data_IF_947155893064
#
_entry.id   IF_947155893064
#
_cell.length_a   1.000
_cell.length_b   1.000
_cell.length_c   1.000
_cell.angle_alpha   90.00
_cell.angle_beta   90.00
_cell.angle_gamma   90.00
#
_symmetry.space_group_name_H-M   'P 1'
#
loop_
_entity.id
_entity.type
_entity.pdbx_description
1 polymer ?
#
# COMPACT_ATOMS: atom_id res chain seq x y z
N UNK A 1 36.01 6.23 -12.40
CA UNK A 1 34.52 6.60 -13.54
C UNK A 1 33.56 8.58 -12.81
N UNK A 2 33.54 9.37 -13.73
CA UNK A 2 32.82 10.39 -13.52
C UNK A 2 31.66 10.23 -13.90
N UNK A 3 30.67 10.33 -12.99
CA UNK A 3 28.99 10.15 -12.57
C UNK A 3 28.74 11.42 -12.74
N UNK A 4 27.44 11.78 -14.10
CA UNK A 4 26.88 12.95 -14.27
C UNK A 4 26.41 14.04 -12.67
N UNK A 5 26.69 14.80 -12.68
CA UNK A 5 26.47 15.96 -12.34
C UNK A 5 24.79 15.97 -11.74
N UNK A 6 23.76 15.67 -10.38
CA UNK A 6 22.83 16.21 -10.24
C UNK A 6 22.63 17.43 -9.03
N UNK A 7 21.57 18.13 -9.61
CA UNK A 7 21.35 19.10 -8.26
C UNK A 7 20.33 18.53 -7.13
N UNK A 8 21.57 18.93 -6.12
CA UNK A 8 20.49 18.69 -4.63
C UNK A 8 20.10 19.76 -3.97
N UNK A 9 19.08 19.81 -3.37
CA UNK A 9 18.17 20.89 -3.09
C UNK A 9 17.94 20.51 -1.57
N UNK A 10 19.03 21.55 -0.51
CA UNK A 10 18.53 21.16 1.04
C UNK A 10 17.01 21.52 2.07
N UNK A 11 16.25 20.90 2.11
CA UNK A 11 14.86 21.45 2.68
C UNK A 11 15.60 22.01 4.03
N UNK A 12 14.77 23.21 4.09
CA UNK A 12 14.98 23.94 5.74
C UNK A 12 13.59 23.41 6.76
N UNK A 13 13.01 22.41 5.96
CA UNK A 13 12.28 21.78 6.78
C UNK A 13 12.53 20.80 7.72
N UNK A 14 12.34 20.67 8.26
CA UNK A 14 12.71 19.45 9.84
C UNK A 14 12.16 18.33 9.55
N UNK A 15 13.11 17.23 9.76
CA UNK A 15 12.98 15.69 9.51
C UNK A 15 13.18 15.24 10.78
N UNK A 16 12.34 14.18 10.58
CA UNK A 16 12.15 13.36 11.83
C UNK A 16 13.51 12.48 11.87
N UNK A 17 14.23 12.07 13.07
CA UNK A 17 15.13 11.99 13.67
C UNK A 17 15.85 10.28 13.49
N UNK A 18 14.32 9.37 13.44
CA UNK A 18 14.49 8.60 12.78
C UNK A 18 13.61 8.22 11.44
N UNK A 19 13.93 6.75 11.04
CA UNK A 19 13.62 6.19 9.99
C UNK A 19 13.20 5.07 10.35
N UNK A 20 12.16 4.25 10.36
CA UNK A 20 11.43 3.11 10.62
C UNK A 20 11.13 2.01 8.70
N UNK A 21 11.97 1.02 9.70
CA UNK A 21 11.76 -0.11 7.98
C UNK A 21 11.91 -1.42 8.35
N UNK A 22 11.29 -2.14 7.86
CA UNK A 22 11.13 -4.09 7.53
C UNK A 22 12.33 -4.27 7.15
N UNK A 23 12.89 -4.99 8.08
CA UNK A 23 14.22 -6.34 7.78
C UNK A 23 13.49 -7.41 7.67
N UNK A 24 13.64 -8.03 6.22
CA UNK A 24 13.14 -9.13 6.08
C UNK A 24 14.55 -10.27 5.74
N UNK A 25 15.08 -11.58 6.25
CA UNK A 25 15.57 -12.37 5.37
C UNK A 25 15.74 -12.55 3.88
N UNK A 26 16.52 -12.90 3.34
CA UNK A 26 16.71 -13.26 1.85
C UNK A 26 15.55 -15.20 1.90
N UNK A 27 15.42 -15.16 0.76
CA UNK A 27 14.57 -16.30 0.85
C UNK A 27 13.42 -16.41 1.50
N UNK A 28 12.60 -17.42 1.46
CA UNK A 28 10.97 -17.79 2.44
C UNK A 28 11.70 -17.62 3.32
N UNK A 29 12.76 -17.68 4.33
CA UNK A 29 13.11 -17.90 5.58
C UNK A 29 12.54 -16.89 6.62
N UNK A 30 11.37 -16.52 6.94
CA UNK A 30 11.01 -16.28 8.02
C UNK A 30 11.57 -16.05 9.54
N UNK A 31 12.55 -16.50 9.96
CA UNK A 31 13.62 -16.88 11.11
C UNK A 31 14.02 -15.27 11.19
N UNK A 32 14.36 -14.30 10.65
CA UNK A 32 14.75 -12.88 10.93
C UNK A 32 14.08 -12.24 10.55
N UNK A 33 13.03 -11.64 11.11
CA UNK A 33 11.96 -10.53 10.47
C UNK A 33 11.71 -9.41 11.40
N UNK A 34 11.41 -8.35 11.48
CA UNK A 34 11.22 -7.23 12.32
C UNK A 34 11.23 -5.66 11.74
N UNK A 35 10.45 -4.86 12.80
CA UNK A 35 10.16 -3.78 12.13
C UNK A 35 11.41 -3.12 12.80
N UNK A 36 12.73 -2.06 12.65
CA UNK A 36 13.17 -2.02 13.01
C UNK A 36 13.08 0.38 12.58
N UNK A 37 14.08 0.40 13.43
CA UNK A 37 14.27 2.20 13.49
C UNK A 37 15.91 2.47 12.91
N UNK A 38 16.20 3.40 12.74
CA UNK A 38 17.50 3.96 12.46
C UNK A 38 17.80 5.60 12.51
N UNK A 39 18.42 5.76 13.18
CA UNK A 39 18.83 6.99 13.56
C UNK A 39 19.49 7.87 12.18
N UNK A 40 18.64 9.16 11.89
CA UNK A 40 19.62 9.15 10.92
C UNK A 40 20.53 10.22 11.23
N UNK A 41 21.01 10.71 11.93
CA UNK A 41 21.91 11.55 12.58
C UNK A 41 23.34 10.88 12.15
N UNK A 42 23.22 9.39 12.87
CA UNK A 42 24.08 8.06 13.10
C UNK A 42 23.63 6.77 12.18
N UNK A 43 24.59 5.86 12.67
CA UNK A 43 24.07 4.78 12.14
C UNK A 43 23.33 3.32 13.21
N UNK A 44 23.09 4.32 14.49
CA UNK A 44 22.35 3.51 15.68
C UNK A 44 21.10 2.75 14.82
N UNK A 45 20.93 1.79 15.17
CA UNK A 45 19.82 0.98 15.20
C UNK A 45 19.06 0.00 15.68
N UNK A 46 18.11 0.35 15.74
CA UNK A 46 17.34 -0.16 17.51
C UNK A 46 15.83 -1.26 17.04
N UNK A 47 15.41 -2.72 17.07
CA UNK A 47 14.33 -3.01 16.86
C UNK A 47 12.83 -2.15 17.78
N UNK A 48 11.93 -1.52 16.69
CA UNK A 48 10.78 -1.67 17.06
C UNK A 48 9.65 -2.79 17.63
N UNK A 49 10.00 -4.04 16.83
CA UNK A 49 9.33 -5.35 17.08
C UNK A 49 10.01 -6.24 16.03
N UNK A 50 10.37 -7.82 17.09
CA UNK A 50 11.01 -8.70 16.34
C UNK A 50 10.14 -9.70 16.45
N UNK A 51 9.53 -10.56 15.02
CA UNK A 51 8.93 -11.65 14.93
C UNK A 51 9.83 -12.90 15.93
N UNK A 52 10.64 -13.18 16.73
CA UNK A 52 11.34 -14.14 17.63
C UNK A 52 10.26 -14.01 18.81
N UNK A 53 9.79 -12.82 19.15
CA UNK A 53 9.07 -12.42 20.24
C UNK A 53 7.53 -13.30 19.73
N UNK A 54 6.96 -13.68 18.65
CA UNK A 54 6.09 -14.07 18.57
C UNK A 54 6.18 -15.84 17.89
N UNK A 55 7.14 -16.56 17.85
CA UNK A 55 7.39 -17.88 17.67
C UNK A 55 7.47 -17.59 16.20
N UNK A 56 8.40 -16.21 15.82
CA UNK A 56 8.77 -16.27 13.77
C UNK A 56 7.42 -15.73 13.28
N UNK A 57 6.71 -15.27 13.35
CA UNK A 57 5.51 -14.73 12.52
C UNK A 57 6.04 -13.92 11.57
N UNK A 58 5.39 -14.37 10.48
CA UNK A 58 5.41 -13.10 9.28
C UNK A 58 4.87 -11.75 9.93
N UNK A 59 6.09 -10.93 10.00
CA UNK A 59 5.32 -9.10 10.13
C UNK A 59 5.13 -8.22 9.01
N UNK A 60 4.73 -7.51 8.55
CA UNK A 60 4.40 -6.97 7.78
C UNK A 60 3.65 -5.69 7.66
N UNK A 61 3.16 -4.64 6.73
CA UNK A 61 2.70 -3.74 6.44
C UNK A 61 2.49 -2.88 7.81
N UNK A 62 3.47 -2.47 8.04
CA UNK A 62 4.10 -1.50 9.41
C UNK A 62 3.78 0.09 8.59
N UNK A 63 2.23 0.82 9.30
CA UNK A 63 2.56 2.21 8.61
C UNK A 63 2.07 2.83 10.31
N UNK A 64 2.47 4.17 9.99
CA UNK A 64 2.36 5.10 10.72
C UNK A 64 1.38 6.39 10.96
N UNK A 65 0.27 6.49 11.68
CA UNK A 65 -0.79 7.65 11.60
C UNK A 65 0.10 8.71 11.17
N UNK A 66 0.05 9.37 9.93
CA UNK A 66 0.45 10.82 9.10
C UNK A 66 1.57 11.16 10.28
N UNK A 67 2.51 9.79 10.24
CA UNK A 67 4.10 9.92 10.45
C UNK A 67 3.99 10.24 11.90
N UNK A 68 3.07 10.22 12.75
CA UNK A 68 3.21 10.03 14.03
C UNK A 68 4.27 8.84 14.94
N UNK A 69 5.34 9.02 15.43
CA UNK A 69 6.31 7.39 16.19
C UNK A 69 5.41 6.95 17.22
N UNK A 70 4.32 7.80 17.55
CA UNK A 70 3.32 7.33 18.69
C UNK A 70 2.17 6.44 18.64
N UNK A 71 1.86 6.42 17.40
CA UNK A 71 1.15 5.45 16.75
C UNK A 71 1.05 5.23 15.34
N UNK A 72 1.36 3.87 15.42
CA UNK A 72 1.72 2.78 14.04
C UNK A 72 0.19 1.52 14.29
N UNK A 73 0.23 0.79 13.12
CA UNK A 73 -0.11 -0.38 13.32
C UNK A 73 0.93 -1.20 12.43
N UNK A 74 0.60 -2.00 12.45
CA UNK A 74 1.54 -3.57 12.16
C UNK A 74 0.38 -4.73 11.15
N UNK A 75 0.82 -6.13 10.74
CA UNK A 75 0.35 -6.80 10.36
C UNK A 75 0.91 -8.12 10.64
N UNK A 76 0.88 -9.17 11.33
CA UNK A 76 1.35 -10.78 11.78
C UNK A 76 0.73 -11.40 10.73
N UNK A 77 0.88 -12.48 10.47
CA UNK A 77 0.30 -13.43 9.71
C UNK A 77 0.85 -15.03 10.74
N UNK A 78 -0.17 -15.92 10.85
CA UNK A 78 0.19 -17.13 10.85
C UNK A 78 -0.53 -17.64 12.29
N UNK A 79 0.90 -17.81 13.14
CA UNK A 79 -0.09 -17.68 14.73
C UNK A 79 -0.57 -16.36 15.17
N UNK A 80 -0.84 -15.91 16.06
CA UNK A 80 -1.37 -14.54 16.40
C UNK A 80 -1.55 -13.71 15.20
N UNK A 81 -2.00 -14.15 14.10
CA UNK A 81 -2.59 -13.61 12.71
C UNK A 81 -3.26 -11.91 13.13
N UNK A 82 -3.55 -11.36 12.45
CA UNK A 82 -4.10 -9.87 12.87
C UNK A 82 -3.64 -8.58 12.72
N UNK A 83 -4.25 -7.49 12.48
CA UNK A 83 -3.62 -5.86 12.21
C UNK A 83 -3.43 -5.64 14.26
N UNK A 84 -3.07 -5.40 14.27
CA UNK A 84 -1.97 -4.41 15.70
C UNK A 84 -2.44 -3.08 15.38
N UNK A 85 -2.63 -2.14 16.58
CA UNK A 85 -2.63 -1.03 16.85
C UNK A 85 -1.55 -0.79 18.13
N UNK A 86 -0.71 0.32 17.56
CA UNK A 86 -0.21 0.70 18.60
C UNK A 86 -0.39 1.82 18.76
N UNK A 87 -0.75 3.00 20.12
CA UNK A 87 -1.04 3.82 19.97
C UNK A 87 -0.24 4.16 21.58
N UNK A 88 0.57 5.15 22.05
CA UNK A 88 1.21 5.13 23.29
C UNK A 88 1.66 3.86 23.75
N UNK A 89 0.78 3.49 25.20
CA UNK A 89 1.13 2.20 26.05
C UNK A 89 0.55 0.98 25.28
N UNK A 90 -0.54 1.34 24.96
CA UNK A 90 -2.16 0.77 24.56
C UNK A 90 -1.42 -0.07 23.04
N UNK A 91 -1.58 -1.74 22.80
CA UNK A 91 -1.90 -2.26 21.71
C UNK A 91 -2.77 -2.93 21.69
N UNK A 92 -3.53 -3.04 20.34
CA UNK A 92 -5.07 -3.30 20.43
C UNK A 92 -4.79 -4.38 19.00
N UNK A 93 -5.51 -5.43 19.18
CA UNK A 93 -5.22 -6.46 18.15
C UNK A 93 -7.12 -6.47 17.42
N UNK A 94 -6.91 -5.91 16.27
CA UNK A 94 -8.01 -5.77 15.75
C UNK A 94 -8.53 -6.77 15.03
N UNK A 95 -9.83 -7.39 15.09
CA UNK A 95 -10.35 -8.80 14.70
C UNK A 95 -11.11 -7.55 12.85
N UNK A 96 -10.29 -8.29 11.88
CA UNK A 96 -10.45 -7.64 11.06
C UNK A 96 -11.74 -9.25 10.17
N UNK A 97 -11.50 -9.49 10.55
CA UNK A 97 -12.30 -11.02 10.48
C UNK A 97 -13.89 -10.35 10.21
N UNK A 98 -14.44 -10.28 8.85
CA UNK A 98 -15.93 -10.22 8.70
C UNK A 98 -16.56 -10.76 7.93
N UNK A 99 -17.85 -11.56 7.74
CA UNK A 99 -18.17 -12.36 6.51
C UNK A 99 -18.27 -11.39 5.14
N UNK A 100 -17.46 -10.21 5.20
CA UNK A 100 -17.27 -9.18 3.87
C UNK A 100 -16.06 -9.52 3.84
N UNK A 101 -15.47 -9.52 4.75
CA UNK A 101 -13.62 -9.67 4.50
C UNK A 101 -12.99 -11.37 4.12
N UNK A 102 -12.72 -11.47 2.86
CA UNK A 102 -12.18 -12.54 2.30
C UNK A 102 -10.99 -13.09 2.92
N UNK A 103 -9.98 -12.11 3.48
CA UNK A 103 -8.98 -12.65 3.66
C UNK A 103 -8.15 -11.04 4.99
N UNK A 104 -6.83 -11.72 5.54
CA UNK A 104 -6.61 -10.43 6.73
C UNK A 104 -6.40 -9.25 5.47
N UNK A 105 -6.79 -8.12 6.36
CA UNK A 105 -6.61 -6.89 5.64
C UNK A 105 -5.10 -6.61 5.58
N UNK A 106 -4.38 -5.70 4.46
CA UNK A 106 -3.33 -5.99 4.30
C UNK A 106 -2.94 -4.13 3.44
N UNK A 107 -2.02 -3.97 3.05
CA UNK A 107 -1.67 -2.39 2.32
C UNK A 107 -2.50 -1.20 3.40
N UNK A 108 -2.11 -1.30 4.49
CA UNK A 108 -2.92 0.49 5.20
C UNK A 108 -1.97 1.26 4.87
N UNK A 109 -3.78 2.14 4.94
CA UNK A 109 -3.50 3.95 4.60
C UNK A 109 -4.36 4.41 5.56
N UNK A 110 -3.59 5.22 6.54
CA UNK A 110 -4.30 5.87 7.58
C UNK A 110 -5.35 6.85 6.66
N UNK A 111 -5.82 7.36 7.54
CA UNK A 111 -7.01 8.37 7.34
C UNK A 111 -6.06 10.07 8.33
N UNK A 112 -6.23 11.13 8.15
CA UNK A 112 -5.32 12.13 8.25
C UNK A 112 -5.94 12.24 10.06
N UNK A 113 -7.42 11.88 10.19
CA UNK A 113 -8.07 12.10 11.49
C UNK A 113 -7.54 11.18 12.37
N UNK A 114 -7.02 9.99 11.88
CA UNK A 114 -6.34 8.78 12.70
C UNK A 114 -7.82 8.15 12.98
N UNK A 115 -8.67 7.83 13.04
CA UNK A 115 -10.36 7.32 12.72
C UNK A 115 -10.57 6.11 12.31
N UNK A 116 -10.18 6.51 10.70
CA UNK A 116 -10.59 5.68 9.53
C UNK A 116 -8.64 4.46 9.57
N UNK A 117 -8.98 3.90 8.69
CA UNK A 117 -7.98 2.98 7.82
C UNK A 117 -8.38 2.11 6.89
N UNK A 118 -8.12 3.05 5.45
CA UNK A 118 -8.08 1.79 3.96
C UNK A 118 -7.38 0.65 4.23
N UNK A 119 -7.53 -0.20 3.98
CA UNK A 119 -7.26 -1.57 3.88
C UNK A 119 -7.31 -2.30 2.32
N UNK A 120 -6.00 -2.85 1.35
CA UNK A 120 -6.93 -3.64 0.57
C UNK A 120 -7.08 -5.49 1.23
N UNK A 121 -8.19 -6.01 1.00
CA UNK A 121 -8.25 -7.50 1.04
C UNK A 121 -8.16 -8.45 -0.28
N UNK A 122 -6.85 -8.94 0.38
CA UNK A 122 -6.18 -9.61 -0.81
C UNK A 122 -6.43 -11.37 -0.73
N UNK A 123 -6.62 -11.53 -1.74
CA UNK A 123 -7.17 -13.64 -1.62
C UNK A 123 -5.51 -13.66 -2.91
N UNK A 124 -4.16 -13.70 -2.26
CA UNK A 124 -2.87 -13.51 -3.19
C UNK A 124 -2.38 -14.55 -3.34
N UNK A 125 -1.97 -15.62 -4.34
CA UNK A 125 -1.30 -16.68 -4.31
C UNK A 125 0.34 -16.01 -5.02
N UNK A 126 1.10 -17.00 -5.14
CA UNK A 126 2.50 -16.76 -5.25
C UNK A 126 2.73 -17.83 -6.27
N UNK A 127 2.84 -17.18 -8.10
CA UNK A 127 2.95 -18.07 -8.73
C UNK A 127 4.69 -17.93 -8.74
N UNK A 128 5.51 -19.46 -9.87
CA UNK A 128 6.58 -19.12 -9.39
C UNK A 128 6.87 -20.36 -11.14
N UNK A 129 7.03 -19.37 -11.98
CA UNK A 129 7.34 -19.63 -13.76
C UNK A 129 8.92 -19.52 -13.14
N UNK A 130 9.14 -21.29 -14.11
CA UNK A 130 10.66 -21.84 -14.46
C UNK A 130 11.13 -21.19 -15.79
N UNK A 131 10.20 -20.33 -16.65
CA UNK A 131 10.84 -19.88 -17.86
C UNK A 131 10.42 -18.54 -18.52
N UNK A 132 9.43 -17.70 -17.82
CA UNK A 132 9.35 -16.42 -17.41
C UNK A 132 10.43 -15.13 -17.23
N UNK A 133 10.77 -14.56 -18.08
CA UNK A 133 11.30 -13.29 -17.39
C UNK A 133 11.41 -12.75 -16.00
N UNK A 134 10.20 -12.46 -15.57
CA UNK A 134 9.55 -12.53 -14.49
C UNK A 134 9.41 -14.30 -13.64
N UNK A 135 10.77 -14.28 -12.79
CA UNK A 135 10.32 -15.93 -12.38
C UNK A 135 9.29 -16.01 -11.26
N UNK A 136 9.16 -14.79 -10.44
CA UNK A 136 8.30 -15.04 -9.39
C UNK A 136 7.11 -14.14 -9.78
N UNK A 137 6.00 -14.41 -9.30
CA UNK A 137 4.44 -13.59 -9.89
C UNK A 137 3.80 -13.46 -8.35
N UNK A 138 3.37 -12.06 -8.19
CA UNK A 138 2.64 -12.39 -6.91
C UNK A 138 0.96 -11.62 -7.73
N UNK A 139 0.06 -12.29 -7.58
CA UNK A 139 -1.05 -11.84 -8.41
C UNK A 139 -2.42 -12.27 -7.73
N UNK A 140 -3.67 -11.17 -7.85
CA UNK A 140 -4.71 -11.17 -6.54
C UNK A 140 -5.66 -12.14 -7.61
N UNK A 141 -6.23 -13.27 -6.93
CA UNK A 141 -7.30 -14.02 -7.93
C UNK A 141 -8.72 -13.17 -6.76
N UNK A 142 -8.71 -12.18 -6.25
CA UNK A 142 -9.54 -11.71 -5.55
C UNK A 142 -9.00 -10.90 -4.93
N UNK A 143 -9.53 -9.17 -4.50
CA UNK A 143 -8.85 -7.88 -4.17
C UNK A 143 -10.29 -7.23 -4.13
N UNK A 144 -9.95 -6.57 -3.28
CA UNK A 144 -11.85 -5.23 -2.60
C UNK A 144 -10.76 -4.38 -2.07
N UNK A 145 -11.44 -3.16 -1.64
CA UNK A 145 -10.67 -1.88 -0.91
C UNK A 145 -12.34 -1.47 0.48
N UNK A 146 -11.50 -1.69 1.48
CA UNK A 146 -12.34 -1.51 2.56
C UNK A 146 -11.65 -0.29 3.53
N UNK A 147 -12.71 0.70 4.13
CA UNK A 147 -12.44 1.31 5.30
C UNK A 147 -12.85 0.80 6.67
N UNK A 148 -12.17 1.24 6.92
CA UNK A 148 -12.37 0.21 8.79
C UNK A 148 -12.16 1.65 9.62
N UNK A 149 -13.31 1.26 10.19
CA UNK A 149 -13.81 2.28 11.61
C UNK A 149 -12.74 1.69 12.62
N UNK A 150 -11.89 2.52 13.40
CA UNK A 150 -11.02 2.00 14.53
C UNK A 150 -11.96 2.37 16.01
N UNK A 151 -12.87 3.62 15.97
CA UNK A 151 -13.61 4.01 16.96
C UNK A 151 -14.70 2.84 17.21
N UNK A 152 -15.21 2.19 16.27
CA UNK A 152 -16.71 1.68 16.08
C UNK A 152 -16.28 0.14 15.84
N UNK A 153 -15.30 -0.11 15.34
CA UNK A 153 -14.94 -1.85 15.41
C UNK A 153 -15.80 -2.27 14.00
N UNK A 154 -15.85 -1.59 12.88
CA UNK A 154 -16.77 -1.61 12.07
C UNK A 154 -16.14 -1.69 10.13
N UNK A 155 -16.25 -2.43 9.56
CA UNK A 155 -15.82 -2.07 8.10
C UNK A 155 -16.94 -1.41 7.59
N UNK A 156 -16.66 -0.30 6.35
CA UNK A 156 -17.64 0.69 5.65
C UNK A 156 -17.08 0.44 4.39
N UNK A 157 -17.93 0.34 3.26
CA UNK A 157 -17.34 0.12 1.55
C UNK A 157 -18.16 0.16 1.35
N UNK A 158 -18.71 0.02 -0.02
CA UNK A 158 -19.41 0.45 -1.21
C UNK A 158 -19.25 -0.50 -2.36
N UNK A 159 -20.02 -0.67 -3.29
CA UNK A 159 -20.06 -1.86 -4.48
C UNK A 159 -19.38 -0.93 -5.51
N UNK A 160 -18.70 0.26 -5.07
CA UNK A 160 -17.74 0.75 -6.12
C UNK A 160 -15.91 0.64 -5.98
N UNK A 161 -15.94 -0.16 -5.07
CA UNK A 161 -14.34 -0.01 -4.25
C UNK A 161 -14.65 -1.65 -3.91
N UNK A 162 -15.76 -2.73 -3.86
CA UNK A 162 -15.92 -3.79 -3.13
C UNK A 162 -16.49 -4.34 -3.91
N UNK A 163 -16.37 -5.35 -5.72
CA UNK A 163 -16.73 -5.57 -6.19
C UNK A 163 -16.67 -7.21 -6.81
N UNK A 164 -17.59 -7.42 -7.43
CA UNK A 164 -17.12 -8.99 -7.89
C UNK A 164 -16.72 -8.81 -9.17
N UNK A 165 -16.70 -8.04 -10.21
CA UNK A 165 -16.40 -8.08 -11.48
C UNK A 165 -14.88 -7.41 -11.64
N UNK A 166 -14.38 -6.64 -10.59
CA UNK A 166 -12.84 -6.17 -10.53
C UNK A 166 -12.18 -6.43 -9.51
N UNK A 167 -10.94 -6.06 -9.81
CA UNK A 167 -9.63 -6.08 -8.83
C UNK A 167 -9.43 -4.91 -8.19
N UNK A 168 -9.92 -4.27 -6.94
CA UNK A 168 -9.40 -3.16 -6.25
C UNK A 168 -8.49 -3.07 -4.80
N UNK A 169 -7.80 -2.57 -5.49
CA UNK A 169 -6.37 -3.22 -4.07
C UNK A 169 -5.58 -1.17 -4.23
N UNK A 170 -4.34 -1.60 -3.42
CA UNK A 170 -3.53 -0.37 -2.69
C UNK A 170 -4.28 1.08 -2.68
N UNK A 171 -5.32 1.15 -1.51
CA UNK A 171 -5.84 2.31 -1.29
C UNK A 171 -4.86 3.19 -0.47
N UNK A 172 -5.20 4.84 -0.86
CA UNK A 172 -4.15 5.77 -0.07
C UNK A 172 -5.20 6.84 0.15
N UNK A 173 -5.65 8.10 1.10
CA UNK A 173 -6.26 8.75 1.40
C UNK A 173 -5.39 10.21 0.95
N UNK A 174 -6.36 10.94 0.54
CA UNK A 174 -5.37 12.24 0.49
C UNK A 174 -5.69 12.92 1.86
N UNK A 175 -4.37 13.97 1.82
CA UNK A 175 -4.21 14.92 3.28
C UNK A 175 -5.58 15.72 3.83
N UNK A 176 -6.46 15.67 3.06
CA UNK A 176 -7.56 16.22 3.67
C UNK A 176 -8.88 15.15 4.07
N UNK A 177 -8.29 13.80 3.76
CA UNK A 177 -9.20 12.94 4.25
C UNK A 177 -10.24 12.73 3.06
N UNK A 178 -10.54 13.57 2.22
CA UNK A 178 -11.63 13.48 1.90
C UNK A 178 -12.07 12.29 0.46
N UNK A 179 -11.06 12.02 -0.02
CA UNK A 179 -10.54 11.38 -1.30
C UNK A 179 -9.84 10.18 -1.29
N UNK A 180 -10.16 8.98 -1.54
CA UNK A 180 -9.61 7.73 -1.73
C UNK A 180 -9.53 7.56 -3.12
N UNK A 181 -7.74 6.78 -3.00
CA UNK A 181 -7.15 6.81 -4.94
C UNK A 181 -6.83 5.21 -4.33
N UNK A 182 -7.06 4.52 -5.17
CA UNK A 182 -7.22 3.00 -5.41
C UNK A 182 -6.31 2.59 -6.77
N UNK A 183 -6.08 1.12 -6.91
CA UNK A 183 -5.78 0.66 -7.95
C UNK A 183 -7.05 -0.11 -8.35
N UNK A 184 -7.45 -0.42 -9.67
CA UNK A 184 -8.90 -0.95 -10.35
C UNK A 184 -8.34 -1.65 -11.53
N UNK A 185 -8.69 -3.07 -11.26
CA UNK A 185 -8.81 -4.10 -12.52
C UNK A 185 -9.60 -4.46 -12.60
N UNK A 186 -10.20 -4.88 -14.28
CA UNK A 186 -10.89 -5.54 -14.13
C UNK A 186 -10.37 -7.05 -14.39
N UNK A 187 -11.43 -8.09 -13.52
CA UNK A 187 -11.31 -9.37 -13.08
C UNK A 187 -10.95 -10.22 -14.31
N UNK A 188 -9.63 -10.63 -14.32
CA UNK A 188 -9.47 -12.13 -15.50
C UNK A 188 -9.77 -12.85 -15.10
N UNK A 189 -9.34 -14.26 -15.58
CA UNK A 189 -9.39 -15.40 -15.25
C UNK A 189 -8.04 -15.98 -14.67
N UNK A 190 -7.79 -16.15 -13.14
CA UNK A 190 -6.33 -16.47 -12.78
C UNK A 190 -6.33 -17.87 -12.41
N UNK A 191 -4.91 -18.62 -12.55
CA UNK A 191 -3.77 -17.87 -13.08
C UNK A 191 -3.76 -17.75 -15.15
N UNK A 192 -4.31 -18.01 -15.79
CA UNK A 192 -4.07 -18.07 -17.17
C UNK A 192 -3.50 -16.98 -17.75
N UNK A 193 -4.50 -16.01 -17.01
CA UNK A 193 -4.91 -14.13 -17.40
C UNK A 193 -3.80 -13.73 -17.11
N UNK A 194 -3.23 -13.92 -15.90
CA UNK A 194 -2.59 -12.55 -15.05
C UNK A 194 -2.07 -11.56 -15.68
N UNK A 195 -0.66 -11.65 -17.06
CA UNK A 195 -0.62 -10.53 -17.94
C UNK A 195 -1.66 -9.19 -18.38
N UNK A 196 -3.46 -9.95 -18.78
CA UNK A 196 -3.82 -9.07 -18.93
C UNK A 196 -4.77 -8.60 -17.82
N UNK A 197 -4.59 -8.80 -16.05
CA UNK A 197 -4.58 -7.95 -15.39
C UNK A 197 -4.11 -6.69 -15.01
N UNK A 198 -4.64 -5.10 -15.51
CA UNK A 198 -3.89 -3.98 -15.96
C UNK A 198 -4.93 -3.00 -15.28
N UNK A 199 -4.35 -2.53 -14.26
CA UNK A 199 -4.81 -1.09 -13.31
C UNK A 199 -4.64 -0.38 -13.67
N UNK A 200 -6.02 0.34 -13.22
CA UNK A 200 -5.82 1.95 -13.38
C UNK A 200 -5.91 2.67 -12.02
N UNK A 201 -5.38 4.21 -11.72
CA UNK A 201 -5.42 4.56 -10.79
C UNK A 201 -6.87 5.37 -10.99
N UNK A 202 -7.33 5.16 -10.04
CA UNK A 202 -9.00 5.93 -9.48
C UNK A 202 -9.17 6.35 -8.06
N UNK A 203 -10.04 7.24 -8.01
CA UNK A 203 -10.54 7.66 -6.91
C UNK A 203 -11.71 7.87 -6.81
N UNK A 204 -12.19 7.75 -5.66
CA UNK A 204 -13.77 7.68 -4.98
C UNK A 204 -13.84 8.61 -3.71
N UNK A 205 -14.55 9.91 -3.41
CA UNK A 205 -14.88 10.87 -2.66
C UNK A 205 -15.31 9.84 -1.15
N UNK A 206 -14.78 10.56 -0.18
CA UNK A 206 -14.92 10.01 1.44
C UNK A 206 -15.16 11.04 2.02
N UNK A 207 -16.69 11.11 2.96
CA UNK A 207 -17.03 11.71 3.89
C UNK A 207 -16.55 11.07 5.59
N UNK A 208 -15.96 12.02 6.14
CA UNK A 208 -15.19 11.46 7.07
C UNK A 208 -16.75 11.34 7.96
N UNK A 209 -17.26 12.37 8.41
CA UNK A 209 -18.58 12.67 8.98
C UNK A 209 -19.89 11.60 9.20
N UNK A 210 -20.07 11.67 7.51
CA UNK A 210 -21.25 10.52 7.42
C UNK A 210 -20.76 9.26 7.17
N UNK A 211 -18.99 8.72 7.04
CA UNK A 211 -18.91 7.30 6.53
C UNK A 211 -19.08 7.35 5.20
N UNK A 212 -19.68 8.28 4.21
CA UNK A 212 -20.32 7.70 2.98
C UNK A 212 -19.15 7.97 1.74
N UNK A 213 -19.78 6.85 0.80
CA UNK A 213 -18.95 7.17 -0.33
C UNK A 213 -19.35 7.95 -1.23
N UNK A 214 -18.75 8.60 -2.50
CA UNK A 214 -19.73 9.22 -3.66
C UNK A 214 -19.94 8.22 -4.66
N UNK A 215 -20.92 8.32 -5.57
CA UNK A 215 -21.40 7.62 -6.33
C UNK A 215 -20.76 7.42 -7.67
N UNK A 216 -19.67 8.33 -7.90
CA UNK A 216 -18.82 8.06 -9.05
C UNK A 216 -17.66 7.60 -8.64
N UNK A 217 -16.83 6.78 -9.62
CA UNK A 217 -15.60 6.86 -9.25
C UNK A 217 -14.69 7.75 -10.70
N UNK A 218 -13.77 8.54 -10.60
CA UNK A 218 -13.05 9.05 -11.16
C UNK A 218 -11.84 8.01 -11.94
N UNK A 219 -11.29 8.38 -12.80
CA UNK A 219 -9.87 7.35 -13.19
C UNK A 219 -9.25 8.55 -13.92
N UNK A 220 -7.30 8.81 -12.99
CA UNK A 220 -6.45 9.82 -13.50
C UNK A 220 -5.99 8.81 -14.28
N UNK A 221 -6.04 7.50 -14.49
CA UNK A 221 -4.94 6.81 -15.44
C UNK A 221 -5.57 5.58 -16.11
N UNK A 222 -6.14 5.65 -17.07
CA UNK A 222 -6.62 4.13 -17.15
C UNK A 222 -6.03 3.18 -18.30
N UNK A 223 -5.71 2.33 -17.37
CA UNK A 223 -4.86 0.97 -18.55
C UNK A 223 -5.32 0.66 -19.45
N UNK A 224 -6.73 0.83 -19.60
CA UNK A 224 -6.79 0.21 -20.82
C UNK A 224 -6.61 1.06 -22.42
N UNK A 225 -6.42 2.37 -21.93
CA UNK A 225 -5.71 3.32 -23.16
C UNK A 225 -4.19 3.12 -23.19
N UNK A 226 -4.12 2.72 -21.81
CA UNK A 226 -2.64 3.30 -21.92
C UNK A 226 -1.12 2.16 -21.82
N UNK A 227 -2.40 0.47 -22.18
CA UNK A 227 -2.01 -0.46 -22.08
C UNK A 227 -0.83 -1.14 -20.98
N UNK A 228 -0.93 -0.41 -19.30
CA UNK A 228 0.06 -0.29 -18.64
C UNK A 228 -0.71 -0.77 -17.20
N UNK A 229 0.10 -0.91 -16.17
CA UNK A 229 -1.10 -0.83 -14.68
C UNK A 229 0.28 -0.62 -13.90
N UNK A 230 -0.85 0.34 -12.94
CA UNK A 230 -0.25 0.90 -11.91
C UNK A 230 -0.44 0.22 -10.51
N UNK A 231 0.41 0.53 -9.92
CA UNK A 231 0.49 -0.06 -8.53
C UNK A 231 1.11 1.14 -7.18
N UNK A 232 0.90 0.61 -5.92
CA UNK A 232 1.70 1.65 -4.81
C UNK A 232 1.09 3.19 -5.07
N UNK A 233 0.26 3.35 -5.10
CA UNK A 233 0.35 5.17 -5.04
C UNK A 233 0.40 5.50 -3.49
N UNK A 234 0.95 7.43 -3.72
CA UNK A 234 0.97 7.68 -2.46
C UNK A 234 1.16 9.60 -3.22
N UNK A 235 0.34 9.52 -1.93
CA UNK A 235 -0.30 11.33 -2.29
C UNK A 235 0.98 11.82 -1.31
N UNK A 236 1.55 13.29 -2.04
CA UNK A 236 2.37 13.96 -1.21
C UNK A 236 1.68 14.49 0.08
N UNK A 237 2.53 15.04 0.68
CA UNK A 237 1.83 15.95 2.25
C UNK A 237 0.70 16.68 2.20
N UNK A 238 1.21 17.32 0.83
CA UNK A 238 0.78 18.97 0.08
C UNK A 238 -0.49 18.85 -0.51
N UNK A 239 -0.58 17.44 -1.01
CA UNK A 239 -1.74 16.82 -1.99
C UNK A 239 -1.37 17.02 -3.15
N UNK A 240 -0.47 17.75 -3.69
CA UNK A 240 -0.01 18.32 -5.24
C UNK A 240 0.26 17.30 -6.07
N UNK A 241 0.76 16.20 -5.51
CA UNK A 241 1.57 15.39 -6.51
C UNK A 241 1.06 13.85 -5.68
N UNK A 242 0.60 12.97 -6.76
CA UNK A 242 0.85 11.61 -6.34
C UNK A 242 1.62 10.81 -6.82
N UNK A 243 2.34 9.77 -6.51
CA UNK A 243 3.56 8.84 -6.82
C UNK A 243 3.18 7.85 -6.60
N UNK A 244 3.66 7.10 -7.86
CA UNK A 244 2.77 5.32 -8.38
C UNK A 244 3.67 4.65 -9.05
N UNK A 245 4.04 3.20 -8.85
CA UNK A 245 4.76 2.40 -9.88
C UNK A 245 4.07 2.28 -11.41
N UNK A 246 4.55 2.25 -12.27
CA UNK A 246 3.56 1.45 -13.62
C UNK A 246 4.62 0.83 -14.09
N UNK A 247 3.84 -0.22 -14.41
CA UNK A 247 4.79 -1.37 -14.75
C UNK A 247 3.77 -2.36 -16.31
N UNK A 248 4.19 -3.26 -16.84
CA UNK A 248 3.49 -3.78 -17.95
C UNK A 248 1.62 -4.77 -17.58
N UNK A 249 1.95 -5.11 -16.73
CA UNK A 249 0.91 -6.00 -16.23
C UNK A 249 0.56 -6.05 -14.39
N UNK A 250 -0.02 -6.09 -13.76
CA UNK A 250 -0.06 -6.89 -12.60
C UNK A 250 -0.19 -5.29 -11.66
N UNK A 251 -0.16 -5.71 -10.27
CA UNK A 251 -0.59 -5.26 -9.19
C UNK A 251 0.94 -5.21 -8.49
N UNK A 252 1.71 -6.43 -8.65
CA UNK A 252 3.09 -6.44 -7.20
C UNK A 252 4.09 -6.37 -7.97
N UNK A 253 4.46 -5.38 -9.04
CA UNK A 253 5.62 -5.17 -9.76
C UNK A 253 6.78 -4.77 -9.32
N UNK A 254 6.72 -5.24 -8.07
CA UNK A 254 8.48 -5.61 -7.41
C UNK A 254 10.04 -6.39 -8.07
N UNK A 255 8.89 -7.41 -8.66
CA UNK A 255 9.91 -8.25 -9.67
C UNK A 255 10.15 -7.81 -11.37
N UNK A 256 9.14 -6.66 -11.30
CA UNK A 256 8.60 -6.27 -13.06
C UNK A 256 10.86 -5.48 -13.45
N UNK A 257 10.97 -5.85 -14.27
CA UNK A 257 12.46 -5.02 -14.90
C UNK A 257 12.16 -3.56 -15.48
N UNK A 258 10.24 -3.88 -16.18
CA UNK A 258 9.99 -2.58 -16.85
C UNK A 258 9.11 -1.46 -15.68
N UNK A 259 9.09 -1.83 -14.25
CA UNK A 259 8.57 -1.17 -13.20
C UNK A 259 9.10 -0.35 -13.52
N UNK A 260 8.31 1.03 -13.45
CA UNK A 260 8.84 3.03 -12.75
C UNK A 260 8.20 3.59 -12.49
N UNK A 261 9.11 4.70 -11.67
CA UNK A 261 8.48 5.31 -11.31
C UNK A 261 8.08 6.57 -11.38
N UNK A 262 6.44 6.85 -11.40
CA UNK A 262 5.64 8.01 -12.53
C UNK A 262 5.15 9.35 -10.83
N UNK A 263 4.79 10.11 -11.23
CA UNK A 263 4.31 11.52 -10.72
C UNK A 263 3.82 12.05 -11.66
N UNK A 264 2.35 12.15 -11.05
CA UNK A 264 0.84 12.89 -11.37
C UNK A 264 1.04 14.17 -10.29
N UNK A 265 0.69 14.96 -11.26
CA UNK A 265 0.40 16.62 -10.63
C UNK A 265 -1.25 16.45 -10.85
N UNK A 266 -1.65 16.65 -9.34
CA UNK A 266 -3.07 16.47 -9.34
C UNK A 266 -3.96 17.66 -10.03
N UNK A 267 -3.34 18.67 -9.93
CA UNK A 267 -4.19 20.21 -10.51
C UNK A 267 -3.95 19.91 -12.09
N UNK A 268 -2.69 19.42 -12.28
CA UNK A 268 -2.47 19.06 -14.01
C UNK A 268 -3.31 18.12 -14.41
N UNK A 269 -3.44 17.28 -13.39
CA UNK A 269 -3.88 16.05 -14.30
C UNK A 269 -2.95 15.51 -14.98
N UNK A 270 -1.65 15.57 -15.17
CA UNK A 270 -0.67 14.65 -16.09
C UNK A 270 -0.05 14.00 -15.22
N UNK A 271 0.12 12.60 -15.66
CA UNK A 271 1.11 11.57 -15.14
C UNK A 271 2.69 11.61 -16.24
N UNK A 272 3.87 11.87 -15.45
CA UNK A 272 4.80 11.54 -16.38
C UNK A 272 6.06 10.98 -15.46
N UNK A 273 6.56 9.84 -16.23
CA UNK A 273 8.10 9.34 -15.83
C UNK A 273 8.85 9.89 -15.26
N UNK A 274 9.70 9.38 -13.58
CA UNK A 274 10.18 10.25 -13.00
C UNK A 274 11.96 9.62 -13.70
N UNK A 275 11.90 10.44 -14.76
CA UNK A 275 13.21 9.47 -15.59
C UNK A 275 14.78 9.92 -15.14
N UNK A 276 14.69 10.74 -14.51
CA UNK A 276 15.54 11.22 -13.72
C UNK A 276 16.60 9.80 -12.38
N UNK A 277 15.70 9.03 -11.70
CA UNK A 277 15.95 8.13 -10.90
C UNK A 277 15.36 6.99 -11.18
N UNK A 278 14.79 6.43 -12.60
CA UNK A 278 14.54 5.26 -13.09
C UNK A 278 15.84 4.72 -13.58
#
# INVERSE_FOLDING_TARGET
TAYKSFGMYVSEDAIDPYLAYRLIAPSNIWKQMGIYQRNLEGFEESSVFENKLTKENCINCHSFCMQDPDKMLFHMRVFHDGTYIIGGEKVEKLNTRTPQTISPLVYPSWHPSGKYIAFSVNLTPIGVHLNHNNPVEVYDIKSDVVVYDVEKHEVVTTEKIFSKNAFETFPTFSPDGRTLYFCSADSVKMPEEFENAKYSLCSISFDPETRAFGTEVDTLYNARTENKSVSFPRVSPDGKFLMCTISGYGNFSIWHEDADLYLCDMEQKNIRPMTEIN
#
